data_IF_312534093995
#
_entry.id   IF_312534093995
#
_cell.length_a   1.000
_cell.length_b   1.000
_cell.length_c   1.000
_cell.angle_alpha   90.00
_cell.angle_beta   90.00
_cell.angle_gamma   90.00
#
_symmetry.space_group_name_H-M   'P 1'
#
loop_
_entity.id
_entity.type
_entity.pdbx_description
1 polymer ?
#
# COMPACT_ATOMS: atom_id res chain seq x y z
N UNK A 1 21.49 38.12 31.13
CA UNK A 1 21.58 36.34 29.68
C UNK A 1 20.55 35.57 29.62
N UNK A 2 19.89 35.03 30.93
CA UNK A 2 18.91 34.00 31.15
C UNK A 2 17.65 34.14 30.43
N UNK A 3 16.98 35.23 30.53
CA UNK A 3 15.56 35.53 29.63
C UNK A 3 15.52 36.02 28.25
N UNK A 4 16.94 36.77 27.61
CA UNK A 4 16.68 36.63 26.50
C UNK A 4 17.45 35.38 25.71
N UNK A 5 17.75 34.64 26.61
CA UNK A 5 17.71 32.93 26.00
C UNK A 5 16.72 32.08 25.95
N UNK A 6 15.44 32.29 26.94
CA UNK A 6 14.50 32.39 26.99
C UNK A 6 13.34 32.42 26.19
N UNK A 7 13.59 34.06 25.83
CA UNK A 7 12.43 34.45 24.59
C UNK A 7 13.33 33.97 23.47
N UNK A 8 14.34 33.75 22.74
CA UNK A 8 14.48 33.22 21.65
C UNK A 8 14.62 31.56 21.42
N UNK A 9 14.51 30.73 22.79
CA UNK A 9 13.82 29.49 22.55
C UNK A 9 12.56 29.50 22.55
N UNK A 10 11.75 30.36 22.80
CA UNK A 10 10.02 30.48 23.00
C UNK A 10 10.12 30.84 21.76
N UNK A 11 10.59 32.02 21.00
CA UNK A 11 10.33 32.51 19.23
C UNK A 11 11.33 31.48 18.28
N UNK A 12 12.06 30.62 19.01
CA UNK A 12 12.86 29.31 17.49
C UNK A 12 11.24 28.58 17.67
N UNK A 13 11.12 27.95 18.95
CA UNK A 13 9.39 26.99 19.12
C UNK A 13 8.47 27.20 18.35
N UNK A 14 7.84 28.61 19.06
CA UNK A 14 6.79 29.68 17.62
C UNK A 14 7.10 29.16 16.08
N UNK A 15 8.23 29.62 15.91
CA UNK A 15 8.68 29.37 14.52
C UNK A 15 8.54 27.78 13.82
N UNK A 16 8.56 26.98 14.36
CA UNK A 16 8.52 25.59 13.70
C UNK A 16 7.21 25.39 13.55
N UNK A 17 5.96 25.53 13.95
CA UNK A 17 4.81 25.41 14.15
C UNK A 17 4.42 26.25 12.89
N UNK A 18 4.02 26.51 11.90
CA UNK A 18 3.55 27.11 10.83
C UNK A 18 2.61 26.01 10.00
N UNK A 19 1.70 25.87 10.89
CA UNK A 19 0.39 25.06 10.70
C UNK A 19 -0.13 25.40 9.07
N UNK A 20 0.33 24.77 8.32
CA UNK A 20 -0.56 24.98 6.92
C UNK A 20 -1.73 24.81 7.24
N UNK A 21 -2.84 25.31 6.53
CA UNK A 21 -4.41 25.68 6.74
C UNK A 21 -4.47 24.21 6.58
N UNK A 22 -5.44 23.48 7.22
CA UNK A 22 -5.96 22.16 6.68
C UNK A 22 -6.33 21.82 5.13
N UNK A 23 -5.98 20.76 4.35
CA UNK A 23 -6.87 21.14 3.04
C UNK A 23 -8.18 21.49 2.56
N UNK A 24 -9.09 21.45 2.10
CA UNK A 24 -10.35 22.24 1.81
C UNK A 24 -10.86 20.52 1.64
N UNK A 25 -10.95 19.30 2.31
CA UNK A 25 -11.06 18.26 2.41
C UNK A 25 -12.79 18.19 1.32
N UNK A 26 -13.67 18.88 1.65
CA UNK A 26 -14.62 19.08 1.19
C UNK A 26 -15.00 19.69 -0.46
N UNK A 27 -14.18 20.40 -0.64
CA UNK A 27 -13.46 20.29 -2.31
C UNK A 27 -12.98 19.50 -3.10
N UNK A 28 -12.32 18.62 -2.27
CA UNK A 28 -11.80 17.40 -3.09
C UNK A 28 -12.48 16.44 -2.82
N UNK A 29 -13.55 16.22 -1.90
CA UNK A 29 -14.19 15.05 -2.40
C UNK A 29 -15.19 15.74 -3.17
N UNK A 30 -15.97 16.87 -3.30
CA UNK A 30 -16.47 16.85 -4.81
C UNK A 30 -15.96 16.66 -5.83
N UNK A 31 -15.06 17.23 -6.02
CA UNK A 31 -13.95 16.92 -7.46
C UNK A 31 -13.75 15.47 -7.47
N UNK A 32 -13.55 14.29 -6.23
CA UNK A 32 -13.94 13.05 -5.97
C UNK A 32 -15.03 12.17 -6.80
N UNK A 33 -15.90 13.11 -6.16
CA UNK A 33 -17.58 12.13 -6.47
C UNK A 33 -17.74 12.60 -8.11
N UNK A 34 -17.32 13.80 -8.44
CA UNK A 34 -17.52 14.48 -9.89
C UNK A 34 -16.88 13.01 -10.35
N UNK A 35 -15.67 13.01 -10.40
CA UNK A 35 -14.98 12.01 -11.32
C UNK A 35 -15.34 10.58 -11.32
N UNK A 36 -15.97 10.10 -9.91
CA UNK A 36 -16.57 8.87 -9.81
C UNK A 36 -17.56 8.67 -10.85
N UNK A 37 -18.48 9.32 -10.83
CA UNK A 37 -19.92 9.41 -11.73
C UNK A 37 -19.51 9.82 -13.33
N UNK A 38 -18.31 10.65 -13.38
CA UNK A 38 -17.63 10.47 -15.19
C UNK A 38 -17.33 8.92 -15.10
N UNK A 39 -16.35 8.80 -14.46
CA UNK A 39 -16.13 6.80 -14.45
C UNK A 39 -17.48 6.18 -14.55
N UNK A 40 -18.37 6.01 -13.78
CA UNK A 40 -19.72 5.12 -14.12
C UNK A 40 -20.64 5.71 -15.51
N UNK A 41 -20.64 6.82 -15.87
CA UNK A 41 -20.98 7.26 -16.74
C UNK A 41 -20.14 6.43 -17.96
N UNK A 42 -18.70 6.64 -18.09
CA UNK A 42 -18.24 6.05 -18.94
C UNK A 42 -18.47 4.56 -19.41
N UNK A 43 -18.36 3.88 -18.20
CA UNK A 43 -18.40 2.89 -18.32
C UNK A 43 -19.79 2.03 -18.35
N UNK A 44 -21.00 2.93 -18.12
CA UNK A 44 -22.09 1.95 -18.94
C UNK A 44 -22.49 2.66 -19.91
N UNK A 45 -21.60 4.08 -20.81
CA UNK A 45 -21.83 4.13 -22.33
C UNK A 45 -21.16 3.24 -22.97
N UNK A 46 -20.03 2.04 -22.77
CA UNK A 46 -19.12 1.26 -23.39
C UNK A 46 -20.11 0.04 -23.06
N UNK A 47 -20.82 -0.57 -21.95
CA UNK A 47 -21.38 -1.71 -21.36
C UNK A 47 -22.13 -2.11 -21.99
N UNK A 48 -22.52 -3.53 -22.42
CA UNK A 48 -23.63 -4.29 -22.98
C UNK A 48 -24.97 -4.20 -23.06
N UNK A 49 -25.03 -4.73 -21.82
CA UNK A 49 -26.30 -5.52 -21.21
C UNK A 49 -26.95 -4.64 -20.30
N UNK A 50 -28.48 -4.56 -19.84
CA UNK A 50 -29.36 -3.58 -18.85
C UNK A 50 -29.17 -4.13 -17.04
N UNK A 51 -28.71 -5.85 -17.07
CA UNK A 51 -28.69 -6.66 -15.69
C UNK A 51 -27.30 -5.06 -15.68
N UNK A 52 -26.05 -5.58 -16.42
CA UNK A 52 -24.90 -5.20 -16.00
C UNK A 52 -24.97 -3.39 -15.89
N UNK A 53 -25.28 -2.86 -16.32
CA UNK A 53 -25.75 -1.45 -16.11
C UNK A 53 -26.33 -1.02 -14.36
N UNK A 54 -27.49 -2.43 -14.46
CA UNK A 54 -27.78 -1.77 -12.55
C UNK A 54 -27.11 -1.73 -11.52
N UNK A 55 -26.03 -3.10 -11.95
CA UNK A 55 -24.67 -3.50 -11.24
C UNK A 55 -23.21 -2.00 -11.02
N UNK A 56 -23.05 -1.82 -12.20
CA UNK A 56 -22.38 -0.59 -12.44
C UNK A 56 -22.87 0.59 -11.56
N UNK A 57 -24.11 0.95 -11.43
CA UNK A 57 -25.01 1.92 -10.81
C UNK A 57 -24.84 1.92 -9.38
N UNK A 58 -25.33 0.57 -9.12
CA UNK A 58 -25.02 0.15 -7.38
C UNK A 58 -24.07 0.58 -6.95
N UNK A 59 -23.04 -0.42 -7.08
CA UNK A 59 -21.86 -0.40 -7.05
C UNK A 59 -21.04 1.40 -6.66
N UNK A 60 -21.09 2.28 -7.79
CA UNK A 60 -20.56 3.38 -7.97
C UNK A 60 -21.31 4.02 -6.57
N UNK A 61 -22.70 4.20 -6.94
CA UNK A 61 -23.86 4.99 -5.21
C UNK A 61 -23.27 4.24 -4.05
N UNK A 62 -23.31 2.92 -3.82
CA UNK A 62 -22.87 2.60 -2.79
C UNK A 62 -21.49 2.71 -2.28
N UNK A 63 -20.91 3.23 -3.24
CA UNK A 63 -19.13 3.44 -2.57
C UNK A 63 -19.24 5.29 -2.24
N UNK A 64 -19.87 6.12 -2.91
CA UNK A 64 -20.12 7.38 -2.99
C UNK A 64 -20.41 7.30 -1.50
N UNK A 65 -21.88 6.78 -1.38
CA UNK A 65 -22.95 6.65 0.09
C UNK A 65 -21.46 6.47 1.04
N UNK A 66 -20.57 5.45 1.09
CA UNK A 66 -19.76 5.08 2.27
C UNK A 66 -18.57 6.03 2.34
N UNK A 67 -18.38 6.76 1.27
CA UNK A 67 -17.22 7.77 1.20
C UNK A 67 -17.39 9.18 2.10
N UNK A 68 -18.94 9.28 1.24
CA UNK A 68 -19.70 10.53 2.41
C UNK A 68 -20.16 9.95 3.79
N UNK A 69 -20.39 8.53 3.88
CA UNK A 69 -20.66 8.79 4.96
C UNK A 69 -19.70 8.47 6.23
N UNK A 70 -18.43 8.12 5.83
CA UNK A 70 -17.02 8.15 6.30
C UNK A 70 -16.79 10.05 6.65
N UNK A 71 -16.63 10.79 5.68
CA UNK A 71 -16.48 11.91 6.00
C UNK A 71 -17.13 12.92 7.00
N UNK A 72 -18.69 12.49 7.07
CA UNK A 72 -19.80 13.43 7.23
C UNK A 72 -19.42 12.84 8.60
N UNK A 73 -19.68 11.44 9.07
CA UNK A 73 -19.06 10.99 10.68
C UNK A 73 -18.09 11.52 11.14
N UNK A 74 -16.55 11.54 10.25
CA UNK A 74 -15.45 11.63 10.93
C UNK A 74 -14.86 13.16 11.21
N UNK A 75 -15.58 13.90 10.24
CA UNK A 75 -15.59 15.41 10.21
C UNK A 75 -16.62 15.86 11.42
N UNK A 76 -17.80 15.57 11.15
CA UNK A 76 -19.45 16.15 12.27
C UNK A 76 -18.96 15.20 13.63
N UNK A 77 -19.00 14.04 13.73
CA UNK A 77 -19.20 13.55 15.25
C UNK A 77 -17.67 13.49 15.72
N UNK A 78 -16.85 12.97 15.35
CA UNK A 78 -15.27 12.97 15.78
C UNK A 78 -14.37 14.11 15.83
N UNK A 79 -15.10 15.14 15.24
CA UNK A 79 -14.84 16.73 15.15
C UNK A 79 -12.69 16.75 14.26
N UNK A 80 -12.87 15.61 13.34
CA UNK A 80 -11.27 15.59 12.44
C UNK A 80 -11.22 16.96 11.62
N UNK A 81 -9.68 16.84 11.61
CA UNK A 81 -9.76 18.55 10.84
C UNK A 81 -8.62 17.93 9.50
N UNK A 82 -7.90 17.26 9.86
CA UNK A 82 -7.44 16.16 8.41
C UNK A 82 -7.59 15.09 8.26
N UNK A 83 -7.59 15.10 6.79
CA UNK A 83 -8.17 13.93 5.69
C UNK A 83 -7.81 13.44 4.85
N UNK A 84 -6.19 14.44 4.89
CA UNK A 84 -5.41 13.90 3.62
C UNK A 84 -4.89 12.88 3.30
N UNK A 85 -4.26 11.90 4.03
CA UNK A 85 -3.88 9.95 3.98
C UNK A 85 -6.08 9.52 3.24
N UNK A 86 -6.70 9.73 3.91
CA UNK A 86 -7.95 9.08 3.44
C UNK A 86 -8.92 9.53 2.31
N UNK A 87 -8.36 10.91 2.12
CA UNK A 87 -8.89 11.25 0.49
C UNK A 87 -8.04 10.81 -0.58
N UNK A 88 -6.71 10.15 0.03
CA UNK A 88 -6.02 9.67 -1.61
C UNK A 88 -5.78 8.26 -0.98
N UNK A 89 -6.63 7.70 -0.13
CA UNK A 89 -6.84 6.21 -0.04
C UNK A 89 -8.31 5.69 -0.73
N UNK A 90 -9.42 6.76 -0.89
CA UNK A 90 -10.35 6.88 -1.20
C UNK A 90 -10.35 6.87 -2.72
N UNK A 91 -9.50 7.81 -3.11
CA UNK A 91 -9.27 8.16 -4.26
C UNK A 91 -8.90 7.07 -5.36
N UNK A 92 -7.46 6.37 -4.50
CA UNK A 92 -6.89 5.32 -5.26
C UNK A 92 -7.75 3.96 -5.34
N UNK A 93 -8.70 3.79 -4.39
CA UNK A 93 -9.65 2.63 -4.19
C UNK A 93 -10.54 2.76 -5.40
N UNK A 94 -10.75 4.28 -5.62
CA UNK A 94 -12.24 4.41 -6.45
C UNK A 94 -11.64 4.65 -8.04
N UNK A 95 -10.30 4.39 -8.58
CA UNK A 95 -9.59 3.42 -9.25
C UNK A 95 -9.54 2.60 -9.95
N UNK A 96 -9.04 1.82 -8.58
CA UNK A 96 -8.80 0.31 -8.77
C UNK A 96 -10.52 -0.23 -8.65
N UNK A 97 -11.51 0.15 -8.22
CA UNK A 97 -13.56 0.03 -8.41
C UNK A 97 -13.54 -0.29 -9.84
N UNK A 98 -13.12 1.26 -10.38
CA UNK A 98 -13.02 1.64 -11.76
C UNK A 98 -12.79 0.80 -12.86
N UNK A 99 -11.82 0.24 -12.68
CA UNK A 99 -10.83 -0.34 -13.17
C UNK A 99 -11.37 -1.88 -13.10
N UNK A 100 -11.64 -2.77 -12.15
CA UNK A 100 -12.70 -4.00 -11.87
C UNK A 100 -13.68 -3.76 -12.74
N UNK A 101 -14.77 -2.91 -12.34
CA UNK A 101 -16.09 -2.81 -13.14
C UNK A 101 -15.85 -2.57 -14.82
N UNK A 102 -15.21 -1.93 -15.40
CA UNK A 102 -14.75 -1.92 -16.34
C UNK A 102 -14.30 -3.29 -17.34
N UNK A 103 -13.23 -4.28 -16.48
CA UNK A 103 -13.64 -4.80 -16.73
C UNK A 103 -13.71 -6.57 -16.77
N UNK A 104 -14.41 -6.23 -15.57
CA UNK A 104 -14.86 -7.46 -15.02
C UNK A 104 -16.43 -7.02 -14.28
N UNK A 105 -17.61 -6.88 -14.91
CA UNK A 105 -18.72 -6.10 -14.27
C UNK A 105 -19.27 -6.92 -13.17
N UNK A 106 -18.98 -8.56 -13.23
CA UNK A 106 -19.70 -8.98 -12.35
C UNK A 106 -18.77 -9.35 -11.01
N UNK A 107 -17.63 -8.84 -10.89
CA UNK A 107 -16.38 -9.07 -10.00
C UNK A 107 -17.04 -7.69 -9.05
N UNK A 108 -17.23 -6.63 -9.20
CA UNK A 108 -17.68 -5.09 -9.11
C UNK A 108 -17.98 -5.16 -7.28
N UNK A 109 -18.91 -5.42 -7.11
CA UNK A 109 -19.36 -5.67 -5.85
C UNK A 109 -18.50 -6.73 -4.78
N UNK A 110 -17.51 -7.59 -5.29
CA UNK A 110 -16.28 -7.94 -4.65
C UNK A 110 -15.38 -7.29 -4.39
N UNK A 111 -15.09 -6.29 -4.95
CA UNK A 111 -13.85 -5.81 -5.02
C UNK A 111 -14.42 -4.47 -4.61
N UNK A 112 -15.63 -4.07 -4.15
CA UNK A 112 -16.53 -3.44 -3.05
C UNK A 112 -16.42 -3.32 -1.98
N UNK A 113 -16.83 -4.57 -1.86
CA UNK A 113 -16.72 -5.44 -0.38
C UNK A 113 -15.36 -5.57 0.31
N UNK A 114 -14.39 -5.70 -0.89
CA UNK A 114 -12.79 -6.05 -0.26
C UNK A 114 -13.01 -4.73 0.63
N UNK A 115 -12.82 -3.04 -0.68
CA UNK A 115 -12.86 -2.06 0.02
C UNK A 115 -13.82 -1.50 1.66
N UNK A 116 -14.63 -1.97 1.80
CA UNK A 116 -15.22 -1.80 3.06
C UNK A 116 -14.85 -3.05 3.77
N UNK A 117 -14.20 -3.97 4.03
CA UNK A 117 -13.59 -5.02 4.81
C UNK A 117 -12.20 -4.12 4.98
N UNK A 118 -11.73 -3.32 4.26
CA UNK A 118 -10.39 -2.28 4.19
C UNK A 118 -10.58 -1.01 5.24
N UNK A 119 -11.74 -0.61 5.74
CA UNK A 119 -12.24 0.57 5.85
C UNK A 119 -11.92 -0.01 7.13
N UNK A 120 -13.03 -0.90 7.21
CA UNK A 120 -13.20 -2.02 8.48
C UNK A 120 -12.16 -2.11 8.93
N UNK A 121 -10.95 -2.77 8.60
CA UNK A 121 -9.83 -2.92 8.94
C UNK A 121 -9.12 -1.61 9.71
N UNK A 122 -8.98 -0.48 8.79
CA UNK A 122 -8.59 0.62 8.99
C UNK A 122 -9.19 1.58 10.35
N UNK A 123 -10.34 1.46 10.71
CA UNK A 123 -11.34 1.69 12.23
C UNK A 123 -10.86 1.05 13.29
N UNK A 124 -10.50 -0.54 12.85
CA UNK A 124 -10.16 -1.14 14.49
C UNK A 124 -8.81 -1.00 14.52
N UNK A 125 -8.17 -0.80 13.30
CA UNK A 125 -6.58 -0.68 13.75
C UNK A 125 -6.22 0.93 14.69
N UNK A 126 -6.98 2.21 13.83
CA UNK A 126 -6.86 3.20 14.27
C UNK A 126 -7.55 3.04 16.22
N UNK A 127 -8.25 2.13 15.97
CA UNK A 127 -8.82 2.20 17.49
C UNK A 127 -7.58 2.05 18.31
N UNK A 128 -7.03 0.08 17.68
CA UNK A 128 -5.82 -0.77 18.50
C UNK A 128 -4.47 0.68 19.01
N UNK A 129 -4.30 1.31 17.50
CA UNK A 129 -3.48 2.70 17.71
C UNK A 129 -3.41 3.49 18.55
N UNK A 130 -5.11 3.64 18.78
CA UNK A 130 -4.74 5.16 19.97
C UNK A 130 -4.38 5.68 21.11
N UNK A 131 -3.31 3.47 21.96
CA UNK A 131 -3.25 3.94 23.30
C UNK A 131 -2.09 2.81 22.24
N UNK A 132 -0.79 3.42 23.27
CA UNK A 132 0.70 2.69 23.31
C UNK A 132 0.68 1.61 23.97
N UNK A 133 -0.26 1.69 25.14
CA UNK A 133 -0.31 0.53 26.02
C UNK A 133 -0.63 -1.10 25.53
N UNK A 134 -1.58 -0.56 24.65
CA UNK A 134 -1.98 -1.64 24.00
C UNK A 134 -1.09 -2.24 22.90
N UNK A 135 -0.91 -1.09 22.64
CA UNK A 135 0.68 -1.58 20.84
C UNK A 135 1.19 -2.23 21.88
N UNK A 136 2.11 -2.02 22.65
CA UNK A 136 2.81 -2.59 23.01
C UNK A 136 2.87 -4.25 23.90
N UNK A 137 1.63 -4.47 24.43
CA UNK A 137 1.06 -5.81 24.59
C UNK A 137 0.79 -6.48 23.68
N UNK A 138 0.34 -6.02 22.66
CA UNK A 138 0.18 -6.99 21.55
C UNK A 138 0.84 -7.27 20.47
N UNK A 139 2.37 -6.76 20.87
CA UNK A 139 3.73 -6.68 19.73
C UNK A 139 3.87 -8.10 20.02
N UNK A 140 4.31 -9.11 20.86
CA UNK A 140 4.50 -10.35 20.89
C UNK A 140 3.38 -11.54 20.11
N UNK A 141 2.37 -11.17 20.60
CA UNK A 141 1.38 -12.01 20.11
C UNK A 141 0.82 -12.07 18.47
N UNK A 142 1.15 -10.92 17.80
CA UNK A 142 1.04 -9.93 16.74
C UNK A 142 2.41 -11.15 15.86
N UNK A 143 3.54 -10.97 16.75
CA UNK A 143 4.34 -11.68 15.87
C UNK A 143 4.15 -12.94 15.86
N UNK A 144 4.18 -13.52 16.69
CA UNK A 144 3.72 -15.15 17.00
C UNK A 144 2.53 -15.72 15.63
N UNK A 145 1.62 -14.81 15.71
CA UNK A 145 0.26 -15.00 15.01
C UNK A 145 0.80 -15.17 13.33
N UNK A 146 1.68 -13.86 13.23
CA UNK A 146 2.45 -13.45 12.16
C UNK A 146 3.08 -14.46 11.34
N UNK A 147 3.92 -15.19 12.26
CA UNK A 147 4.90 -16.23 11.67
C UNK A 147 4.00 -17.84 11.81
N UNK A 148 3.37 -17.76 12.69
CA UNK A 148 2.26 -19.33 12.40
C UNK A 148 0.92 -18.89 10.89
N UNK A 149 0.87 -17.67 10.72
CA UNK A 149 0.21 -17.45 9.62
C UNK A 149 1.08 -17.92 8.24
N UNK A 150 2.37 -17.26 8.18
CA UNK A 150 3.23 -18.03 7.02
C UNK A 150 3.49 -19.11 7.23
N UNK A 151 3.50 -19.80 8.15
CA UNK A 151 4.33 -21.30 8.02
C UNK A 151 2.44 -22.01 7.69
N UNK A 152 1.40 -21.58 8.24
CA UNK A 152 0.20 -22.18 7.74
C UNK A 152 -0.21 -22.06 6.30
N UNK A 153 0.21 -21.04 6.01
CA UNK A 153 0.55 -20.87 4.09
C UNK A 153 1.16 -21.62 3.45
N UNK A 154 2.44 -21.91 4.17
CA UNK A 154 3.56 -22.63 3.34
C UNK A 154 2.95 -23.99 3.13
N UNK A 155 2.13 -24.64 4.35
CA UNK A 155 1.63 -25.89 4.48
C UNK A 155 0.44 -26.04 3.55
N UNK A 156 -0.23 -25.57 3.96
CA UNK A 156 -1.63 -25.79 2.74
C UNK A 156 -2.17 -24.63 1.82
N UNK A 157 -0.98 -23.72 1.46
CA UNK A 157 -1.49 -22.85 0.09
C UNK A 157 -1.24 -23.79 -0.86
N UNK A 158 -2.18 -23.79 -2.19
CA UNK A 158 -2.18 -23.96 -3.44
C UNK A 158 -1.03 -24.04 -4.05
N UNK A 159 0.20 -24.41 -4.88
CA UNK A 159 0.47 -23.45 -6.20
C UNK A 159 -0.09 -23.03 -7.15
N UNK A 160 0.12 -21.94 -7.15
CA UNK A 160 -0.66 -20.92 -8.17
C UNK A 160 0.66 -20.26 -9.48
N UNK A 161 1.04 -20.39 -10.22
CA UNK A 161 1.82 -19.77 -11.20
C UNK A 161 3.37 -19.87 -10.68
N UNK A 162 3.90 -21.11 -9.99
CA UNK A 162 5.04 -21.53 -9.39
C UNK A 162 5.36 -20.66 -7.33
N UNK A 163 4.62 -19.97 -7.13
CA UNK A 163 4.31 -19.85 -5.70
C UNK A 163 3.45 -20.32 -5.06
N UNK A 164 4.04 -20.57 -3.83
CA UNK A 164 2.85 -21.32 -2.50
C UNK A 164 2.27 -20.15 -1.22
N UNK A 165 1.56 -19.29 -2.22
CA UNK A 165 1.22 -18.01 -1.10
C UNK A 165 -0.22 -17.88 -1.16
N UNK A 166 -1.29 -18.81 -1.97
CA UNK A 166 -2.49 -18.30 -1.93
C UNK A 166 -3.25 -18.97 -0.81
N UNK A 167 -4.02 -19.17 -0.14
CA UNK A 167 -4.89 -20.00 0.59
C UNK A 167 -6.49 -19.68 -0.31
N UNK A 168 -7.02 -21.29 -1.06
CA UNK A 168 -7.85 -20.86 -1.77
C UNK A 168 -8.88 -21.24 -0.76
N UNK A 169 -10.63 -21.00 -0.63
CA UNK A 169 -11.20 -21.53 -0.20
C UNK A 169 -12.19 -21.67 -0.40
N UNK A 170 -13.50 -22.66 -0.26
CA UNK A 170 -14.76 -22.48 -1.15
C UNK A 170 -14.98 -22.82 -2.73
N UNK A 171 -13.80 -23.61 -3.56
CA UNK A 171 -13.36 -23.56 -4.76
C UNK A 171 -12.96 -22.37 -5.40
N UNK A 172 -12.58 -21.62 -4.85
CA UNK A 172 -12.80 -20.33 -5.83
C UNK A 172 -12.51 -18.74 -5.18
N UNK A 173 -14.19 -19.46 -4.64
CA UNK A 173 -15.24 -18.37 -3.77
C UNK A 173 -13.99 -16.70 -3.09
N UNK A 174 -13.07 -17.40 -2.16
CA UNK A 174 -12.34 -16.71 -1.58
C UNK A 174 -10.81 -16.81 -1.68
N UNK A 175 -9.95 -16.32 -2.27
CA UNK A 175 -8.56 -16.51 -2.49
C UNK A 175 -8.05 -15.30 -1.36
N UNK A 176 -7.20 -15.47 -0.25
CA UNK A 176 -6.36 -14.91 0.84
C UNK A 176 -5.16 -14.69 0.31
N UNK A 177 -4.09 -14.03 0.26
CA UNK A 177 -2.48 -14.20 0.27
C UNK A 177 -2.56 -13.26 1.83
N UNK A 178 -1.69 -14.56 2.66
CA UNK A 178 -1.47 -14.13 4.32
C UNK A 178 -0.41 -13.18 4.19
N UNK A 179 0.71 -13.60 3.03
CA UNK A 179 2.06 -12.41 3.30
C UNK A 179 1.20 -10.94 3.32
N UNK A 180 0.26 -10.53 2.48
CA UNK A 180 -0.05 -9.37 2.82
C UNK A 180 -0.66 -9.04 4.22
N UNK A 181 -1.45 -9.19 4.94
CA UNK A 181 -2.08 -9.01 6.09
C UNK A 181 -0.72 -9.51 7.04
N UNK A 182 0.27 -9.73 6.92
CA UNK A 182 1.47 -9.88 7.84
C UNK A 182 2.36 -8.89 7.30
N UNK A 183 2.48 -8.12 5.99
CA UNK A 183 2.71 -6.85 5.67
C UNK A 183 2.84 -5.38 6.96
N UNK A 184 1.41 -5.80 7.11
CA UNK A 184 1.01 -4.99 8.33
C UNK A 184 1.31 -4.91 9.58
N UNK A 185 1.09 -6.42 10.26
CA UNK A 185 2.02 -6.68 11.36
C UNK A 185 3.18 -6.38 11.31
N UNK A 186 3.73 -6.87 10.47
CA UNK A 186 5.18 -6.62 10.27
C UNK A 186 5.58 -5.45 10.91
N UNK A 187 5.09 -4.43 9.81
CA UNK A 187 5.53 -2.75 10.17
C UNK A 187 5.08 -2.27 11.61
N UNK A 188 3.79 -3.25 12.48
CA UNK A 188 3.51 -3.06 13.59
C UNK A 188 4.20 -3.48 14.90
N UNK A 189 4.69 -4.71 14.72
CA UNK A 189 6.16 -5.40 15.28
C UNK A 189 7.13 -4.95 15.24
N UNK A 190 7.89 -4.45 14.17
CA UNK A 190 8.74 -3.75 13.97
C UNK A 190 8.85 -2.18 15.00
N UNK A 191 8.37 -1.53 14.54
CA UNK A 191 8.05 0.02 15.51
C UNK A 191 7.71 -0.33 16.33
N UNK A 192 6.71 -1.04 17.31
CA UNK A 192 6.45 -1.28 18.75
C UNK A 192 7.32 -2.24 19.97
N UNK A 193 8.62 -2.81 18.58
CA UNK A 193 9.73 -3.63 19.36
C UNK A 193 10.61 -2.28 19.66
N UNK A 194 11.05 -1.42 18.62
CA UNK A 194 11.94 -0.37 19.12
C UNK A 194 11.50 0.95 19.48
N UNK A 195 10.05 1.01 20.24
CA UNK A 195 9.28 2.42 20.97
C UNK A 195 9.89 1.84 22.34
N UNK A 196 10.36 0.73 22.98
CA UNK A 196 10.43 0.15 24.12
C UNK A 196 12.26 -0.12 24.48
N UNK A 197 12.89 0.32 23.11
CA UNK A 197 14.55 -0.06 23.38
C UNK A 197 15.06 0.71 24.24
N UNK A 198 15.70 0.22 25.45
CA UNK A 198 17.09 0.38 25.85
C UNK A 198 17.91 -0.85 26.18
N UNK A 199 17.21 -2.09 25.25
CA UNK A 199 18.21 -2.92 25.15
C UNK A 199 18.21 -3.99 23.85
N UNK A 200 19.54 -4.45 23.54
CA UNK A 200 20.21 -4.67 22.33
C UNK A 200 19.44 -6.30 22.09
N UNK A 201 18.88 -6.72 23.43
CA UNK A 201 17.92 -7.88 23.13
C UNK A 201 16.74 -7.53 22.22
N UNK A 202 16.41 -6.63 22.69
CA UNK A 202 15.35 -6.56 21.68
C UNK A 202 15.45 -6.12 20.21
N UNK A 203 16.30 -5.51 20.02
CA UNK A 203 16.47 -5.86 18.45
C UNK A 203 17.09 -7.26 17.88
N UNK A 204 17.44 -7.84 18.62
CA UNK A 204 17.78 -9.50 18.23
C UNK A 204 16.60 -9.82 17.98
N UNK A 205 15.28 -9.57 18.75
CA UNK A 205 14.12 -10.39 18.71
C UNK A 205 13.66 -9.95 17.24
N UNK A 206 13.67 -8.72 16.74
CA UNK A 206 12.92 -8.37 15.67
C UNK A 206 13.82 -8.58 14.63
N UNK A 207 15.36 -8.65 14.47
CA UNK A 207 15.97 -9.31 13.55
C UNK A 207 15.69 -10.68 13.52
N UNK A 208 15.63 -11.18 14.41
CA UNK A 208 15.50 -13.08 14.54
C UNK A 208 13.61 -12.98 13.41
N UNK A 209 12.87 -12.27 13.96
CA UNK A 209 11.25 -12.26 13.50
C UNK A 209 11.38 -11.91 12.20
N UNK A 210 12.37 -10.67 11.52
CA UNK A 210 12.31 -9.97 10.16
C UNK A 210 12.76 -11.48 9.32
N UNK A 211 13.98 -11.83 9.74
CA UNK A 211 14.75 -12.84 8.95
C UNK A 211 13.77 -14.16 9.00
N UNK A 212 13.16 -14.52 9.83
CA UNK A 212 12.20 -15.52 9.74
C UNK A 212 11.45 -15.35 9.00
N UNK A 213 10.29 -14.33 8.79
CA UNK A 213 9.23 -13.95 7.88
C UNK A 213 9.27 -13.88 5.91
N UNK A 214 10.90 -12.97 6.26
CA UNK A 214 12.07 -13.34 4.90
C UNK A 214 12.18 -14.53 4.01
N UNK A 215 12.79 -15.33 5.12
CA UNK A 215 13.08 -16.74 5.00
C UNK A 215 11.97 -17.76 4.49
N UNK A 216 11.06 -17.21 5.14
CA UNK A 216 9.49 -18.39 4.88
C UNK A 216 9.10 -17.51 3.48
N UNK A 217 9.15 -16.57 3.11
CA UNK A 217 8.66 -16.05 1.83
C UNK A 217 9.67 -16.56 0.91
N UNK A 218 10.92 -16.63 1.06
CA UNK A 218 11.73 -16.97 0.08
C UNK A 218 11.54 -18.91 -0.14
N UNK A 219 11.31 -19.51 0.72
CA UNK A 219 10.84 -20.78 0.49
C UNK A 219 9.64 -20.76 -0.09
N UNK A 220 8.48 -20.00 0.11
CA UNK A 220 7.41 -19.88 -0.62
C UNK A 220 7.45 -19.37 -2.34
N UNK A 221 8.61 -19.41 -2.43
CA UNK A 221 8.79 -18.57 -3.87
C UNK A 221 8.53 -17.57 -4.55
N UNK A 222 7.77 -16.56 -2.93
CA UNK A 222 6.99 -15.37 -3.32
C UNK A 222 8.48 -14.17 -3.34
N UNK A 223 9.19 -14.39 -4.09
CA UNK A 223 10.65 -13.25 -4.16
C UNK A 223 10.25 -11.52 -4.15
N UNK A 224 9.28 -11.46 -5.15
CA UNK A 224 8.58 -10.02 -5.05
C UNK A 224 8.04 -9.31 -3.85
N UNK A 225 7.07 -10.29 -2.50
CA UNK A 225 7.13 -10.00 -1.37
C UNK A 225 8.08 -9.84 -0.31
N UNK A 226 8.86 -10.93 -0.39
CA UNK A 226 10.13 -10.84 0.27
C UNK A 226 10.88 -10.21 0.13
N UNK A 227 11.43 -9.03 -0.93
CA UNK A 227 12.00 -8.34 -1.45
C UNK A 227 11.37 -6.52 -0.72
N UNK A 228 9.93 -6.61 -0.61
CA UNK A 228 9.53 -5.73 -0.18
C UNK A 228 9.60 -5.97 1.50
N UNK A 229 9.35 -6.97 2.33
CA UNK A 229 9.53 -7.25 3.53
C UNK A 229 11.26 -6.72 4.14
N UNK A 230 11.96 -7.29 3.22
CA UNK A 230 13.48 -6.91 3.26
C UNK A 230 13.76 -5.44 2.71
N UNK A 231 13.23 -4.55 2.17
CA UNK A 231 12.98 -3.38 2.41
C UNK A 231 12.34 -2.22 3.58
N UNK A 232 11.45 -2.76 4.23
CA UNK A 232 10.83 -2.30 4.99
C UNK A 232 11.52 -2.64 6.22
N UNK A 233 12.27 -3.99 6.71
CA UNK A 233 13.15 -4.07 7.38
C UNK A 233 14.46 -3.15 7.57
N UNK A 234 14.87 -2.66 6.27
CA UNK A 234 16.11 -1.52 6.16
C UNK A 234 15.10 -0.25 6.66
N UNK A 235 14.26 0.14 6.09
CA UNK A 235 13.75 1.40 6.05
C UNK A 235 13.55 1.67 8.04
N UNK A 236 12.76 0.61 8.51
CA UNK A 236 13.12 0.45 10.10
C UNK A 236 13.84 1.08 10.86
N UNK A 237 15.27 -0.38 10.23
CA UNK A 237 16.51 -0.54 10.77
C UNK A 237 17.18 0.79 10.41
N UNK A 238 16.58 1.58 9.88
CA UNK A 238 17.63 3.33 9.30
C UNK A 238 16.77 4.14 9.91
N UNK A 239 15.51 4.06 10.34
CA UNK A 239 14.16 5.27 10.94
C UNK A 239 14.86 5.16 12.73
N UNK A 240 15.35 4.11 12.99
CA UNK A 240 15.68 3.82 14.28
C UNK A 240 17.56 4.26 14.43
N UNK A 241 18.24 3.53 13.94
CA UNK A 241 19.90 3.82 14.04
C UNK A 241 20.13 4.99 13.47
N UNK A 242 20.11 5.64 12.43
CA UNK A 242 20.33 7.15 11.91
C UNK A 242 21.76 6.79 11.47
N UNK A 243 21.95 5.52 11.02
CA UNK A 243 23.35 4.95 11.02
C UNK A 243 23.79 4.53 9.10
N UNK A 244 24.04 5.53 8.60
CA UNK A 244 24.46 4.94 6.89
C UNK A 244 25.22 3.48 6.72
N UNK A 245 25.93 3.30 7.87
CA UNK A 245 26.86 2.43 7.57
C UNK A 245 26.35 1.12 8.14
N UNK A 246 25.62 0.99 8.70
CA UNK A 246 25.04 -0.50 9.15
C UNK A 246 23.91 -0.76 8.19
N UNK A 247 23.43 0.35 7.22
CA UNK A 247 22.51 -0.15 6.30
C UNK A 247 23.36 -0.52 4.67
N UNK A 248 24.27 -0.33 4.59
CA UNK A 248 25.19 -0.33 3.55
C UNK A 248 25.46 -2.06 4.07
N UNK A 249 25.94 -1.86 5.33
CA UNK A 249 26.14 -3.68 5.89
C UNK A 249 25.34 -4.66 5.50
N UNK A 250 24.44 -4.21 5.72
CA UNK A 250 22.89 -4.71 5.56
C UNK A 250 22.37 -4.86 3.61
N UNK A 251 22.67 -4.08 2.95
CA UNK A 251 22.65 -4.21 1.84
C UNK A 251 23.52 -5.10 1.02
N UNK A 252 24.96 -5.05 1.56
CA UNK A 252 26.32 -5.91 0.83
C UNK A 252 25.68 -6.98 1.53
N UNK A 253 25.62 -7.69 2.44
CA UNK A 253 24.83 -8.65 2.97
C UNK A 253 24.24 -9.57 1.91
N UNK A 254 22.88 -8.80 1.60
CA UNK A 254 22.11 -8.88 0.97
C UNK A 254 22.16 -9.80 -0.21
N UNK A 255 22.53 -8.09 -0.77
CA UNK A 255 23.72 -8.37 -2.21
C UNK A 255 24.65 -9.78 -2.26
N UNK A 256 25.22 -10.36 -1.48
CA UNK A 256 26.32 -11.46 -1.85
C UNK A 256 25.08 -12.65 -1.41
N UNK A 257 24.43 -12.49 -0.57
CA UNK A 257 23.00 -13.43 -0.05
C UNK A 257 22.26 -13.94 -1.48
N UNK A 258 22.12 -12.56 -2.03
CA UNK A 258 21.20 -12.59 -3.95
C UNK A 258 21.84 -13.35 -5.06
N UNK A 259 23.69 -12.65 -4.96
CA UNK A 259 24.30 -13.90 -5.81
C UNK A 259 24.23 -15.19 -5.57
N UNK A 260 24.10 -15.66 -4.42
CA UNK A 260 24.01 -16.74 -3.78
C UNK A 260 23.10 -17.51 -4.35
N UNK A 261 21.90 -16.56 -4.11
CA UNK A 261 20.47 -17.78 -4.88
C UNK A 261 19.89 -17.60 -6.57
N UNK A 262 20.74 -16.44 -7.04
CA UNK A 262 20.63 -16.39 -8.81
C UNK A 262 21.68 -17.82 -9.14
N UNK A 263 23.20 -17.93 -8.14
CA UNK A 263 23.64 -19.18 -8.77
C UNK A 263 23.47 -20.23 -8.04
N UNK A 264 22.34 -20.33 -7.19
CA UNK A 264 21.85 -21.64 -6.77
C UNK A 264 21.03 -22.09 -6.80
N UNK A 265 19.92 -20.79 -7.80
CA UNK A 265 18.81 -21.46 -8.03
C UNK A 265 17.98 -20.93 -9.70
N UNK A 266 18.00 -22.16 -10.44
CA UNK A 266 17.91 -21.72 -11.69
C UNK A 266 16.26 -20.97 -12.02
N UNK A 267 15.74 -21.78 -11.34
CA UNK A 267 14.10 -20.84 -10.91
C UNK A 267 14.14 -19.52 -11.25
N UNK A 268 14.95 -18.61 -10.45
CA UNK A 268 15.48 -17.45 -10.08
C UNK A 268 16.27 -17.09 -11.35
N UNK A 269 16.79 -17.59 -11.33
CA UNK A 269 17.85 -17.24 -12.70
C UNK A 269 16.96 -17.01 -14.15
N UNK A 270 16.23 -17.70 -14.36
CA UNK A 270 15.29 -17.78 -15.66
C UNK A 270 14.01 -16.62 -15.57
N UNK A 271 14.06 -15.78 -14.26
CA UNK A 271 13.48 -14.56 -14.79
C UNK A 271 14.45 -13.51 -14.97
N UNK A 272 15.21 -13.47 -15.06
CA UNK A 272 16.24 -12.80 -15.63
C UNK A 272 16.71 -12.69 -16.62
N UNK A 273 16.53 -14.05 -17.70
CA UNK A 273 16.43 -14.30 -18.73
C UNK A 273 15.80 -13.37 -19.95
N UNK A 274 14.79 -12.77 -19.15
CA UNK A 274 13.72 -12.23 -20.09
C UNK A 274 14.08 -10.78 -20.21
N UNK A 275 14.30 -10.54 -18.58
CA UNK A 275 14.50 -9.43 -18.64
C UNK A 275 15.55 -8.00 -19.20
N UNK A 276 15.13 -7.33 -19.96
CA UNK A 276 15.75 -5.75 -21.08
C UNK A 276 16.00 -6.66 -22.56
N UNK A 277 15.15 -7.82 -22.23
CA UNK A 277 15.35 -8.77 -23.78
C UNK A 277 13.52 -9.09 -24.50
N UNK A 278 12.57 -8.16 -23.50
CA UNK A 278 10.84 -9.13 -23.53
C UNK A 278 10.31 -8.83 -25.26
N UNK A 279 10.89 -8.05 -26.27
CA UNK A 279 10.78 -8.03 -27.42
C UNK A 279 11.21 -9.31 -27.96
N UNK A 280 12.24 -10.04 -28.19
CA UNK A 280 12.66 -10.94 -28.27
C UNK A 280 11.97 -12.29 -28.15
N UNK A 281 11.64 -12.05 -26.90
CA UNK A 281 10.24 -13.15 -26.27
C UNK A 281 8.46 -12.43 -26.35
N UNK A 282 8.31 -11.81 -27.24
CA UNK A 282 7.48 -11.12 -27.27
C UNK A 282 6.00 -11.89 -27.42
N UNK A 283 6.00 -13.10 -27.55
CA UNK A 283 5.33 -14.43 -27.89
C UNK A 283 5.25 -15.32 -26.97
N UNK A 284 6.24 -15.25 -26.23
CA UNK A 284 6.24 -16.42 -25.14
C UNK A 284 6.04 -15.91 -23.55
N UNK A 285 7.30 -15.37 -22.86
CA UNK A 285 7.74 -15.18 -21.76
C UNK A 285 7.13 -13.58 -21.53
N UNK A 286 7.95 -12.96 -22.79
CA UNK A 286 7.45 -11.51 -22.75
C UNK A 286 6.30 -10.79 -23.13
N UNK A 287 5.47 -11.85 -23.58
CA UNK A 287 4.27 -11.63 -24.39
C UNK A 287 3.21 -9.80 -23.07
N UNK A 288 2.97 -10.58 -21.59
CA UNK A 288 2.15 -9.76 -20.95
C UNK A 288 3.03 -8.25 -21.12
N UNK A 289 4.16 -8.02 -20.76
CA UNK A 289 4.73 -7.08 -20.63
C UNK A 289 5.14 -6.48 -22.18
N UNK A 290 5.19 -6.58 -23.57
CA UNK A 290 4.95 -6.43 -24.57
C UNK A 290 3.79 -5.34 -24.74
N UNK A 291 2.86 -6.51 -24.62
CA UNK A 291 1.32 -5.98 -24.75
C UNK A 291 1.08 -4.52 -23.86
N UNK A 292 0.86 -5.21 -23.00
CA UNK A 292 1.18 -3.84 -21.61
C UNK A 292 1.73 -2.24 -22.17
N UNK A 293 3.21 -2.73 -22.84
CA UNK A 293 4.13 -1.18 -23.16
C UNK A 293 3.56 -0.92 -24.61
N UNK A 294 3.25 -1.73 -25.23
CA UNK A 294 2.06 -1.00 -26.21
C UNK A 294 0.52 -0.18 -25.86
N UNK A 295 -0.26 -1.15 -25.39
CA UNK A 295 -1.00 -0.69 -25.22
C UNK A 295 -1.69 0.51 -24.00
N UNK A 296 -0.19 0.46 -23.08
CA UNK A 296 -0.03 1.81 -22.01
C UNK A 296 0.28 3.11 -22.86
N UNK A 297 1.00 3.01 -24.03
CA UNK A 297 1.10 4.39 -25.45
C UNK A 297 -0.02 4.95 -25.91
N UNK A 298 -0.88 3.48 -26.21
CA UNK A 298 -2.34 4.35 -26.94
C UNK A 298 -2.81 4.62 -26.01
N UNK A 299 -3.18 5.32 -24.71
CA UNK A 299 -3.80 5.57 -24.12
C UNK A 299 -3.82 7.25 -24.22
N UNK A 300 -2.33 7.28 -24.52
CA UNK A 300 -2.13 8.76 -24.77
C UNK A 300 -1.43 10.01 -23.45
N UNK A 301 -2.37 11.23 -23.87
CA UNK A 301 -2.33 11.98 -22.54
C UNK A 301 -3.67 11.85 -21.45
N UNK A 302 -5.15 11.63 -22.03
CA UNK A 302 -6.38 11.33 -21.58
C UNK A 302 -7.08 9.87 -21.42
N UNK A 303 -6.15 8.94 -21.97
CA UNK A 303 -6.71 7.58 -22.18
C UNK A 303 -7.71 7.19 -23.06
N UNK A 304 -7.97 6.25 -23.47
CA UNK A 304 -9.20 5.65 -24.27
C UNK A 304 -10.91 5.44 -23.78
N UNK A 305 -10.85 6.07 -22.65
CA UNK A 305 -11.96 5.75 -21.50
C UNK A 305 -12.05 4.38 -21.16
N UNK A 306 -12.73 3.99 -20.23
CA UNK A 306 -12.90 3.04 -18.88
C UNK A 306 -13.74 2.25 -20.52
N UNK A 307 -13.33 0.69 -20.30
CA UNK A 307 -13.67 -0.19 -21.16
C UNK A 307 -13.53 -0.26 -22.63
N UNK A 308 -12.85 0.50 -23.35
CA UNK A 308 -12.52 0.70 -24.40
C UNK A 308 -10.60 0.22 -24.40
N UNK A 309 -10.12 -0.08 -23.78
CA UNK A 309 -8.65 -0.88 -24.06
C UNK A 309 -8.50 -2.23 -24.44
N UNK A 310 -7.38 -2.53 -25.03
CA UNK A 310 -7.15 -3.80 -25.14
C UNK A 310 -7.10 -4.72 -24.11
N UNK A 311 -5.94 -3.91 -23.64
CA UNK A 311 -5.14 -4.39 -22.31
C UNK A 311 -5.78 -5.59 -21.31
N UNK A 312 -7.24 -5.15 -21.50
CA UNK A 312 -8.64 -6.04 -20.70
C UNK A 312 -8.24 -7.34 -21.17
N UNK A 313 -8.34 -7.56 -22.70
CA UNK A 313 -8.49 -9.25 -22.85
C UNK A 313 -6.97 -10.25 -22.70
N UNK A 314 -5.77 -9.02 -21.61
CA UNK A 314 -5.19 -10.06 -21.50
C UNK A 314 -5.30 -10.83 -20.12
N UNK A 315 -4.57 -11.88 -19.92
CA UNK A 315 -4.21 -12.25 -18.49
C UNK A 315 -3.85 -11.53 -17.05
N UNK A 316 -4.77 -11.42 -15.85
CA UNK A 316 -3.63 -10.94 -15.00
C UNK A 316 -4.23 -9.31 -15.34
N UNK A 317 -4.77 -8.68 -16.20
CA UNK A 317 -4.82 -7.08 -16.66
C UNK A 317 -5.15 -6.41 -15.14
N UNK A 318 -6.30 -6.52 -14.53
CA UNK A 318 -6.80 -5.84 -13.46
C UNK A 318 -5.85 -6.27 -12.27
N UNK A 319 -4.82 -7.47 -12.33
CA UNK A 319 -3.97 -7.99 -11.08
C UNK A 319 -2.28 -6.81 -11.27
N UNK A 320 -1.45 -7.84 -12.17
CA UNK A 320 -0.36 -8.15 -12.72
C UNK A 320 -0.10 -6.36 -13.48
N UNK A 321 -0.82 -6.09 -14.37
CA UNK A 321 -0.79 -5.21 -15.48
C UNK A 321 -1.62 -4.15 -14.89
N UNK A 322 -2.18 -3.56 -13.54
CA UNK A 322 -2.68 -2.53 -13.51
C UNK A 322 -2.72 -1.12 -13.77
N UNK A 323 -1.24 -0.91 -13.48
CA UNK A 323 -0.69 0.06 -14.21
C UNK A 323 -1.03 0.98 -15.39
N UNK A 324 -0.58 -0.29 -16.17
CA UNK A 324 -0.96 -0.22 -17.83
C UNK A 324 -2.18 -0.02 -17.81
N UNK A 325 -3.38 -0.79 -17.54
CA UNK A 325 -4.57 -0.51 -17.50
C UNK A 325 -4.86 1.05 -16.95
N UNK A 326 -4.34 1.45 -16.23
CA UNK A 326 -4.71 3.11 -15.77
C UNK A 326 -3.94 3.70 -16.96
N UNK A 327 -2.81 3.83 -17.66
CA UNK A 327 -2.27 4.22 -18.75
C UNK A 327 -3.17 4.30 -19.57
N UNK A 328 -4.01 2.83 -20.20
CA UNK A 328 -4.25 2.56 -21.43
C UNK A 328 -5.68 3.71 -21.04
N UNK A 329 -6.42 3.17 -20.39
CA UNK A 329 -8.07 3.83 -20.13
C UNK A 329 -7.98 5.17 -19.61
N UNK A 330 -7.43 5.88 -18.50
CA UNK A 330 -7.54 6.95 -18.11
C UNK A 330 -6.46 7.81 -18.68
N UNK A 331 -4.85 7.49 -19.47
CA UNK A 331 -4.16 8.51 -19.74
C UNK A 331 -2.89 8.42 -18.37
N UNK A 332 -1.97 8.92 -19.21
CA UNK A 332 -0.84 9.50 -18.45
C UNK A 332 -0.74 10.22 -17.47
N UNK A 333 -1.92 11.26 -17.56
CA UNK A 333 -1.55 12.03 -16.55
C UNK A 333 -2.73 12.06 -15.29
N UNK A 334 -3.23 11.08 -15.28
CA UNK A 334 -4.17 9.90 -14.05
C UNK A 334 -3.34 9.52 -13.91
N UNK A 335 -2.28 8.22 -14.56
CA UNK A 335 -1.30 7.65 -14.02
C UNK A 335 -0.49 8.22 -13.60
N UNK A 336 0.26 9.28 -13.56
CA UNK A 336 1.33 10.24 -13.38
C UNK A 336 0.65 10.61 -12.01
N UNK A 337 -0.78 11.29 -11.73
CA UNK A 337 -1.19 11.45 -10.46
C UNK A 337 -1.46 10.14 -9.52
N UNK A 338 -1.67 9.17 -9.74
CA UNK A 338 -1.72 7.85 -9.31
C UNK A 338 -0.01 7.88 -8.82
N UNK A 339 0.54 8.13 -9.20
CA UNK A 339 1.90 7.77 -8.79
C UNK A 339 2.86 8.85 -7.53
N UNK A 340 2.20 9.93 -7.89
CA UNK A 340 2.18 11.34 -6.99
C UNK A 340 1.32 11.21 -5.85
N UNK A 341 0.02 10.78 -5.94
CA UNK A 341 -0.23 10.45 -4.76
C UNK A 341 0.24 9.38 -3.53
N UNK A 342 1.49 8.28 -4.04
CA UNK A 342 2.49 7.78 -2.96
C UNK A 342 3.40 8.50 -2.39
N UNK A 343 4.02 9.00 -3.50
CA UNK A 343 4.95 10.64 -3.22
C UNK A 343 3.86 11.04 -1.68
N UNK A 344 3.15 11.74 -1.61
CA UNK A 344 2.45 12.83 -1.50
C UNK A 344 2.48 11.94 0.04
N UNK A 345 2.31 10.48 0.43
CA UNK A 345 1.75 10.04 1.52
C UNK A 345 2.95 9.86 1.96
N UNK A 346 4.50 9.60 1.24
CA UNK A 346 6.00 9.90 2.08
C UNK A 346 5.95 11.30 2.99
N UNK A 347 5.69 12.30 1.75
CA UNK A 347 5.98 13.36 2.16
C UNK A 347 5.14 13.88 3.37
N UNK A 348 4.25 13.24 3.51
CA UNK A 348 2.95 13.46 4.81
C UNK A 348 3.53 12.69 6.04
N UNK A 349 4.22 11.46 5.69
CA UNK A 349 4.53 10.95 6.63
C UNK A 349 6.09 11.44 8.00
N UNK A 350 6.35 11.98 6.69
CA UNK A 350 7.88 12.43 7.04
C UNK A 350 7.81 13.98 8.13
N UNK A 351 6.67 14.65 7.50
CA UNK A 351 6.53 15.66 7.61
C UNK A 351 5.78 15.91 9.46
N UNK A 352 5.04 14.57 9.60
CA UNK A 352 4.91 14.76 10.92
C UNK A 352 5.09 13.81 12.07
N UNK A 353 6.02 12.93 11.30
CA UNK A 353 7.47 12.32 11.94
C UNK A 353 8.11 13.25 12.66
N UNK A 354 8.09 14.28 12.18
CA UNK A 354 9.30 15.09 13.01
C UNK A 354 8.21 16.15 13.67
N UNK A 355 7.14 15.70 14.09
CA UNK A 355 6.48 16.53 14.82
C UNK A 355 5.91 15.92 16.24
N UNK A 356 6.27 14.52 16.07
CA UNK A 356 5.61 12.86 16.69
C UNK A 356 7.06 12.92 17.96
N UNK A 357 6.21 12.96 19.29
CA UNK A 357 6.91 12.31 19.84
C UNK A 357 7.08 10.94 20.53
N UNK A 358 6.47 10.33 20.02
CA UNK A 358 6.28 8.34 20.00
C UNK A 358 7.54 8.41 18.46
N UNK A 359 8.30 7.45 18.45
CA UNK A 359 9.14 6.92 18.04
C UNK A 359 8.37 5.87 17.35
N UNK A 360 7.21 4.93 17.79
CA UNK A 360 6.13 4.26 16.99
C UNK A 360 5.48 5.05 15.92
N UNK A 361 4.97 6.09 16.63
CA UNK A 361 4.11 6.65 15.29
C UNK A 361 5.06 6.56 14.42
N UNK A 362 6.45 7.52 14.51
CA UNK A 362 7.47 7.71 13.27
C UNK A 362 7.97 6.97 12.66
N UNK A 363 7.71 5.46 13.14
CA UNK A 363 8.62 4.62 12.83
C UNK A 363 7.67 3.74 11.72
N UNK A 364 5.86 3.92 12.57
CA UNK A 364 5.22 2.86 11.80
C UNK A 364 4.72 4.06 10.30
N UNK A 365 4.37 5.09 10.41
CA UNK A 365 4.02 6.24 9.36
C UNK A 365 4.97 6.09 8.28
N UNK A 366 6.37 6.14 8.74
CA UNK A 366 7.34 6.49 7.63
C UNK A 366 7.67 4.99 6.93
N UNK A 367 7.50 3.79 7.62
CA UNK A 367 7.97 2.33 7.26
C UNK A 367 6.71 1.85 6.38
N UNK A 368 5.39 2.27 6.23
CA UNK A 368 4.40 1.80 5.84
C UNK A 368 4.12 2.98 4.45
N UNK A 369 4.46 4.43 4.40
CA UNK A 369 4.03 5.09 3.29
C UNK A 369 5.89 4.98 2.51
N UNK A 370 6.62 4.37 2.87
CA UNK A 370 7.75 3.88 2.18
C UNK A 370 7.64 2.75 1.59
N UNK A 371 6.60 1.56 2.15
CA UNK A 371 6.71 0.19 1.68
C UNK A 371 5.70 0.42 0.59
N UNK A 372 4.26 1.43 0.59
CA UNK A 372 3.64 1.52 -0.34
C UNK A 372 4.26 2.32 -1.65
N UNK A 373 5.06 2.98 -1.56
CA UNK A 373 5.57 4.11 -2.19
C UNK A 373 6.57 2.65 -3.34
N UNK A 374 7.97 1.72 -2.08
CA UNK A 374 8.42 1.07 -3.19
C UNK A 374 7.97 0.19 -3.89
N UNK A 375 6.44 -0.84 -3.10
CA UNK A 375 5.63 -1.71 -3.99
C UNK A 375 5.88 -1.20 -5.08
N UNK A 376 4.74 0.13 -5.29
CA UNK A 376 3.88 0.83 -6.42
C UNK A 376 5.40 0.70 -7.14
N UNK A 377 6.71 1.10 -6.77
CA UNK A 377 7.84 1.11 -7.48
C UNK A 377 8.13 -0.18 -8.20
N UNK A 378 8.34 -1.54 -7.53
CA UNK A 378 8.46 -2.31 -8.23
C UNK A 378 7.26 -2.85 -8.83
N UNK A 379 5.98 -3.04 -9.11
CA UNK A 379 4.79 -2.86 -9.90
C UNK A 379 5.00 -2.19 -10.88
N UNK A 380 5.09 -0.73 -11.12
CA UNK A 380 5.35 0.31 -12.08
C UNK A 380 7.29 -0.12 -13.01
N UNK A 381 8.23 -0.15 -12.24
CA UNK A 381 8.98 -0.60 -13.18
C UNK A 381 9.59 -2.18 -13.49
N UNK A 382 8.43 -3.08 -13.25
CA UNK A 382 8.67 -4.41 -13.11
C UNK A 382 7.75 -4.73 -15.04
N UNK A 383 6.52 -3.95 -14.39
CA UNK A 383 5.81 -3.79 -15.87
C UNK A 383 5.94 -2.67 -17.09
N UNK A 384 7.72 -1.95 -16.82
CA UNK A 384 8.04 -1.39 -17.62
C UNK A 384 9.48 -1.61 -18.53
N UNK A 385 9.84 -3.06 -17.99
CA UNK A 385 10.83 -3.79 -17.99
C UNK A 385 12.05 -3.33 -17.63
N UNK A 386 11.77 -2.03 -16.68
CA UNK A 386 13.33 -1.70 -16.17
C UNK A 386 13.47 -2.11 -14.21
N UNK A 387 12.74 -3.11 -14.21
CA UNK A 387 13.55 -3.98 -12.83
C UNK A 387 12.78 -5.28 -13.93
N UNK A 388 13.08 -6.73 -13.15
CA UNK A 388 12.48 -7.99 -13.45
C UNK A 388 11.16 -7.91 -12.95
N UNK A 389 10.34 -8.49 -13.42
CA UNK A 389 8.88 -8.52 -13.38
C UNK A 389 8.87 -9.69 -11.88
N UNK A 390 8.32 -8.91 -11.15
CA UNK A 390 8.09 -10.13 -9.65
C UNK A 390 6.36 -9.97 -9.38
N UNK A 391 5.73 -9.44 -10.41
CA UNK A 391 4.50 -9.95 -10.02
C UNK A 391 3.75 -9.11 -9.12
N UNK A 392 4.08 -8.12 -8.19
CA UNK A 392 3.29 -7.68 -7.32
C UNK A 392 2.26 -6.81 -7.36
N UNK A 393 1.26 -6.57 -6.96
CA UNK A 393 0.21 -5.78 -7.07
C UNK A 393 0.55 -4.22 -6.99
N UNK A 394 -0.45 -3.59 -7.76
CA UNK A 394 -0.39 -2.03 -7.28
C UNK A 394 -1.28 -1.98 -6.34
N UNK A 395 -0.47 -1.01 -5.19
CA UNK A 395 -1.47 -0.78 -4.25
C UNK A 395 -3.21 0.06 -4.57
N UNK A 396 -4.04 -0.57 -3.72
CA UNK A 396 -5.30 0.10 -3.96
C UNK A 396 -6.03 -0.44 -4.92
N UNK A 397 -5.35 -0.32 -6.41
CA UNK A 397 -6.05 -0.41 -7.58
C UNK A 397 -6.03 -1.51 -8.32
N UNK A 398 -4.69 -2.72 -8.01
CA UNK A 398 -4.76 -3.73 -8.55
C UNK A 398 -5.91 -4.79 -8.27
N UNK A 399 -6.75 -5.14 -8.58
CA UNK A 399 -7.67 -6.21 -7.97
C UNK A 399 -7.39 -7.27 -7.25
N UNK A 400 -7.80 -7.57 -5.40
CA UNK A 400 -7.58 -8.23 -5.03
C UNK A 400 -7.71 -7.82 -3.36
N UNK A 401 -8.99 -9.13 -2.92
CA UNK A 401 -9.15 -8.17 -1.57
C UNK A 401 -8.20 -8.55 -0.20
N UNK A 402 -7.53 -8.93 -0.04
CA UNK A 402 -6.10 -9.18 0.80
C UNK A 402 -5.48 -7.98 0.34
N UNK A 403 -4.78 -7.80 -0.65
CA UNK A 403 -4.00 -6.32 -0.70
C UNK A 403 -4.75 -5.22 -0.23
N UNK A 404 -6.51 -4.73 -0.32
CA UNK A 404 -7.10 -4.13 -0.82
C UNK A 404 -7.18 -3.83 0.99
N UNK A 405 -7.46 -4.40 1.32
CA UNK A 405 -7.68 -4.68 2.96
C UNK A 405 -5.85 -4.64 3.25
N UNK A 406 -5.05 -4.58 2.95
CA UNK A 406 -3.94 -4.32 3.56
C UNK A 406 -3.54 -3.12 3.69
N UNK A 407 -3.73 -2.48 2.21
CA UNK A 407 -3.63 -0.70 2.17
C UNK A 407 -4.00 0.30 3.25
N UNK A 408 -5.25 -0.22 3.53
CA UNK A 408 -5.96 0.30 4.16
C UNK A 408 -5.37 -0.08 5.74
N UNK A 409 -4.76 -1.22 5.82
CA UNK A 409 -4.07 -1.40 7.33
C UNK A 409 -3.46 -0.31 7.62
N UNK A 410 -2.04 -0.27 6.24
CA UNK A 410 -1.14 0.60 5.95
C UNK A 410 -1.33 1.91 6.23
N UNK A 411 -2.28 2.28 5.51
CA UNK A 411 -3.32 3.51 5.80
C UNK A 411 -3.14 4.58 7.42
N UNK A 412 -3.97 3.25 8.54
CA UNK A 412 -4.33 3.13 9.74
C UNK A 412 -2.94 3.43 10.29
N UNK A 413 -2.04 2.91 10.06
CA UNK A 413 -0.69 3.34 10.81
C UNK A 413 0.32 4.62 10.12
N UNK A 414 0.01 5.21 8.71
CA UNK A 414 0.16 6.46 8.98
C UNK A 414 -0.83 7.72 9.09
N UNK A 415 -1.73 7.11 9.32
CA UNK A 415 -2.54 8.53 10.00
C UNK A 415 -2.64 7.97 11.63
N UNK A 416 -2.46 7.17 12.01
CA UNK A 416 -1.77 7.29 13.47
C UNK A 416 -0.99 8.37 14.23
N UNK A 417 -0.37 8.65 13.49
CA UNK A 417 0.95 9.32 13.67
C UNK A 417 0.00 11.03 14.02
N UNK A 418 -0.81 11.16 13.23
CA UNK A 418 -1.79 12.38 12.95
C UNK A 418 -2.86 13.03 14.59
N UNK A 419 -3.41 11.53 14.68
CA UNK A 419 -4.46 11.48 15.57
C UNK A 419 -3.79 11.42 16.62
N UNK A 420 -2.43 11.41 17.21
CA UNK A 420 -2.23 11.85 18.70
C UNK A 420 -1.44 13.02 19.01
N UNK A 421 -0.81 13.81 17.57
CA UNK A 421 -0.64 14.63 17.79
C UNK A 421 -1.61 15.72 18.37
N UNK A 422 -2.66 15.50 17.07
CA UNK A 422 -3.96 16.82 17.45
C UNK A 422 -4.72 16.47 19.03
N UNK A 423 -4.42 15.41 19.44
CA UNK A 423 -5.22 15.58 20.55
C UNK A 423 -4.91 15.69 21.75
N UNK A 424 -3.17 16.24 21.55
CA UNK A 424 -2.03 16.73 22.90
C UNK A 424 -2.72 18.54 22.43
N UNK A 425 -2.68 18.76 20.89
CA UNK A 425 -2.37 20.38 20.92
C UNK A 425 -3.96 20.78 21.97
N UNK A 426 -5.21 20.31 21.57
CA UNK A 426 -6.18 20.35 21.98
C UNK A 426 -5.92 20.71 23.29
N UNK A 427 -5.24 19.90 24.40
CA UNK A 427 -4.41 19.82 25.41
C UNK A 427 -4.16 21.01 25.73
N UNK A 428 -2.94 21.57 24.89
CA UNK A 428 -2.31 22.45 25.62
C UNK A 428 -2.73 24.12 25.19
N UNK A 429 -4.00 23.83 24.45
CA UNK A 429 -4.53 25.06 23.71
C UNK A 429 -5.63 24.92 24.67
N UNK A 430 -6.25 24.43 25.66
CA UNK A 430 -7.20 24.98 26.20
C UNK A 430 -6.75 24.59 27.76
N UNK A 431 -5.48 24.13 28.14
CA UNK A 431 -5.18 24.59 29.47
C UNK A 431 -4.05 25.68 29.64
#
# INVERSE_FOLDING_TARGET
>A
MSKKIQKDKKKTHKRKMRYRRPVNWLFLLLLMTAFQIFCAIQILTNGGEDIVKGTIIAVFALYITVEWTYFIVFAGFLRRKSFEVELIAFFLSGIGLALTTSVYPNKAYTQLIAILLGIGVFIVLLWILSDIDRVVKLRMPVAILSIAALVFTLIFAKNINGARNWIVIGNGLLSIQTSEIVKVAFIFVGAATLETLQSTKLLTKYIIFAVTCVGLLFIMKDFGTALIFFFTFVIIAFLRSGDIKTIFLICAGALIGGIGVLTFKPYVANRFNSYCHIWEFADTKGYQQVRLLIYSVSGGLFGLGLGNGKLRGIYASTEDLAFGMVCEEFGIIIAFTVLLTFVALVVYSIRYSVASRSSFYSIAACAASALLLFQTALHVFGATDLLPWTGVTLPFISRGGSSMMCCWGLVALIKAIDVKTYKRYDKVVKG
#
